data_IF_191260114488
#
_entry.id   IF_191260114488
#
_cell.length_a   1.000
_cell.length_b   1.000
_cell.length_c   1.000
_cell.angle_alpha   90.00
_cell.angle_beta   90.00
_cell.angle_gamma   90.00
#
_symmetry.space_group_name_H-M   'P 1'
#
loop_
_entity.id
_entity.type
_entity.pdbx_description
1 polymer ?
#
# COMPACT_ATOMS: atom_id res chain seq x y z
N UNK A 1 -18.92 59.10 2.21
CA UNK A 1 -18.91 57.80 3.88
C UNK A 1 -19.01 57.11 3.45
N UNK A 2 -17.65 56.02 3.26
CA UNK A 2 -17.09 54.65 3.15
C UNK A 2 -18.21 53.95 4.77
N UNK A 3 -18.80 52.70 3.85
CA UNK A 3 -19.39 51.87 4.76
C UNK A 3 -18.37 50.81 5.29
N UNK A 4 -18.26 50.08 6.56
CA UNK A 4 -17.31 49.26 7.36
C UNK A 4 -16.71 48.32 6.88
N UNK A 5 -15.64 48.28 7.19
CA UNK A 5 -14.55 46.69 6.41
C UNK A 5 -14.47 46.21 8.20
N UNK A 6 -15.14 45.23 8.15
CA UNK A 6 -14.98 43.90 9.74
C UNK A 6 -13.59 43.63 9.69
N UNK A 7 -12.41 43.73 10.17
CA UNK A 7 -12.04 42.76 11.21
C UNK A 7 -10.69 41.95 10.26
N UNK A 8 -9.81 42.81 10.84
CA UNK A 8 -8.23 42.04 10.88
C UNK A 8 -8.01 41.27 12.64
N UNK A 9 -6.64 40.14 12.49
CA UNK A 9 -6.15 39.33 13.37
C UNK A 9 -6.71 39.00 14.67
N UNK A 10 -6.21 37.74 15.36
CA UNK A 10 -5.27 37.19 16.43
C UNK A 10 -5.43 36.10 16.89
N UNK A 11 -4.80 34.80 16.39
CA UNK A 11 -3.17 34.57 17.55
C UNK A 11 -3.60 33.74 17.89
N UNK A 12 -2.82 31.95 18.23
CA UNK A 12 -2.80 31.16 19.10
C UNK A 12 -3.63 30.19 19.72
N UNK A 13 -3.36 28.90 19.52
CA UNK A 13 -2.04 28.28 19.92
C UNK A 13 -2.76 26.65 20.50
N UNK A 14 -2.50 25.39 19.95
CA UNK A 14 -2.34 24.14 20.52
C UNK A 14 -2.09 23.81 19.49
N UNK A 15 -0.61 23.51 18.77
CA UNK A 15 -0.52 22.34 18.23
C UNK A 15 0.31 21.07 19.51
N UNK A 16 -0.33 20.01 19.28
CA UNK A 16 0.10 19.09 19.72
C UNK A 16 0.38 18.31 18.79
N UNK A 17 1.59 18.00 18.50
CA UNK A 17 2.44 17.66 17.92
C UNK A 17 2.41 15.81 18.46
N UNK A 18 1.36 14.65 17.94
CA UNK A 18 1.37 13.14 18.08
C UNK A 18 2.54 12.83 17.19
N UNK A 19 3.66 12.69 17.60
CA UNK A 19 4.62 11.95 17.02
C UNK A 19 4.24 10.34 17.30
N UNK A 20 3.42 9.92 16.48
CA UNK A 20 2.91 8.62 17.14
C UNK A 20 4.03 7.63 16.40
N UNK A 21 5.36 7.50 17.04
CA UNK A 21 5.62 5.99 16.62
C UNK A 21 5.15 4.80 16.43
N UNK A 22 5.22 4.29 15.34
CA UNK A 22 4.28 3.23 15.10
C UNK A 22 5.20 2.22 15.49
N UNK A 23 5.07 1.97 16.91
CA UNK A 23 5.34 0.99 17.68
C UNK A 23 4.29 -0.01 17.66
N UNK A 24 3.60 -1.19 16.51
CA UNK A 24 2.91 -1.84 16.77
C UNK A 24 3.02 -2.57 17.94
N UNK A 25 2.83 -2.89 19.08
CA UNK A 25 2.56 -3.36 20.25
C UNK A 25 1.12 -4.02 20.02
N UNK A 26 1.20 -4.90 19.67
CA UNK A 26 -0.24 -5.81 19.76
C UNK A 26 -0.04 -6.26 21.06
N UNK A 27 -1.57 -5.39 21.79
CA UNK A 27 -2.10 -5.83 23.05
C UNK A 27 -2.10 -7.25 23.21
N UNK A 28 -2.08 -8.21 23.77
CA UNK A 28 -2.51 -9.60 23.33
C UNK A 28 -4.11 -9.39 24.19
N UNK A 29 -4.88 -10.09 23.09
CA UNK A 29 -6.44 -9.87 23.24
C UNK A 29 -6.72 -10.71 24.38
N UNK A 30 -7.49 -10.70 25.38
CA UNK A 30 -7.80 -11.36 26.61
C UNK A 30 -8.64 -12.71 25.98
N UNK A 31 -8.42 -13.65 26.27
CA UNK A 31 -8.60 -14.75 24.97
C UNK A 31 -10.10 -15.25 25.65
N UNK A 32 -10.34 -15.68 24.46
CA UNK A 32 -11.34 -16.76 24.46
C UNK A 32 -10.74 -17.71 23.13
N UNK A 33 -11.53 -19.14 23.49
CA UNK A 33 -11.04 -20.26 22.65
C UNK A 33 -11.27 -20.43 21.09
N UNK A 34 -10.27 -21.45 20.70
CA UNK A 34 -11.03 -22.24 19.63
C UNK A 34 -11.88 -21.75 19.03
N UNK A 35 -12.73 -20.62 17.66
CA UNK A 35 -13.59 -21.11 17.35
C UNK A 35 -13.66 -21.01 15.84
N UNK A 36 -13.94 -21.38 15.11
CA UNK A 36 -14.73 -21.32 13.64
C UNK A 36 -15.91 -20.41 14.24
N UNK A 37 -15.96 -19.14 13.88
CA UNK A 37 -16.66 -18.03 14.57
C UNK A 37 -18.32 -18.07 13.81
N UNK A 38 -18.92 -18.95 14.55
CA UNK A 38 -20.10 -19.22 13.79
C UNK A 38 -21.15 -17.85 14.19
N UNK A 39 -21.24 -17.28 13.19
CA UNK A 39 -22.32 -15.78 14.10
C UNK A 39 -23.50 -16.44 13.12
N UNK A 40 -24.27 -16.30 14.66
CA UNK A 40 -26.00 -16.19 14.26
C UNK A 40 -26.59 -15.51 13.33
N UNK A 41 -25.48 -14.51 13.18
CA UNK A 41 -26.03 -13.29 11.65
C UNK A 41 -26.41 -13.96 10.45
N UNK A 42 -27.48 -14.41 9.54
CA UNK A 42 -27.99 -14.92 8.51
C UNK A 42 -28.38 -14.16 7.53
N UNK A 43 -28.18 -13.68 6.64
CA UNK A 43 -29.06 -13.10 5.32
C UNK A 43 -30.02 -14.44 4.40
N UNK A 44 -30.94 -13.88 3.83
CA UNK A 44 -31.35 -14.96 2.63
C UNK A 44 -31.14 -14.77 1.35
N UNK A 45 -31.59 -16.15 0.77
CA UNK A 45 -31.91 -16.08 -0.88
C UNK A 45 -32.38 -14.57 -1.26
N UNK A 46 -33.08 -14.68 -0.90
CA UNK A 46 -34.08 -13.26 -1.28
C UNK A 46 -33.27 -11.97 -1.10
N UNK A 47 -32.95 -11.78 -0.02
CA UNK A 47 -32.34 -10.54 -0.08
C UNK A 47 -30.85 -10.58 -1.30
N UNK A 48 -30.34 -11.62 -1.09
CA UNK A 48 -29.02 -11.86 -1.75
C UNK A 48 -29.55 -11.53 -3.70
N UNK A 49 -30.56 -12.14 -4.14
CA UNK A 49 -31.03 -12.21 -5.07
C UNK A 49 -31.69 -10.97 -4.95
N UNK A 50 -32.30 -9.92 -4.19
CA UNK A 50 -32.63 -8.64 -4.51
C UNK A 50 -31.38 -7.43 -4.42
N UNK A 51 -30.53 -8.27 -3.86
CA UNK A 51 -29.09 -7.31 -4.02
C UNK A 51 -28.89 -7.22 -5.34
N UNK A 52 -28.39 -8.52 -5.79
CA UNK A 52 -27.84 -8.85 -7.02
C UNK A 52 -28.53 -7.69 -8.42
N UNK A 53 -30.14 -7.61 -8.18
CA UNK A 53 -30.93 -6.62 -9.10
C UNK A 53 -30.77 -5.63 -8.83
N UNK A 54 -30.64 -5.22 -7.75
CA UNK A 54 -30.59 -3.82 -7.75
C UNK A 54 -29.36 -3.10 -7.65
N UNK A 55 -28.44 -3.76 -7.79
CA UNK A 55 -26.99 -3.40 -7.88
C UNK A 55 -26.20 -3.56 -8.76
N UNK A 56 -26.90 -4.33 -10.03
CA UNK A 56 -27.22 -4.70 -11.49
C UNK A 56 -25.86 -5.64 -11.61
N UNK A 57 -25.39 -6.77 -10.94
CA UNK A 57 -24.27 -7.28 -10.96
C UNK A 57 -24.80 -8.58 -12.05
N UNK A 58 -23.93 -8.63 -12.81
CA UNK A 58 -24.26 -9.17 -14.04
C UNK A 58 -23.35 -10.56 -13.82
N UNK A 59 -23.62 -11.37 -14.88
CA UNK A 59 -22.46 -13.43 -15.01
C UNK A 59 -21.66 -12.48 -15.34
N UNK A 60 -19.72 -13.29 -14.70
CA UNK A 60 -20.30 -14.68 -14.05
C UNK A 60 -20.16 -14.25 -12.54
N UNK A 61 -20.03 -12.87 -12.57
CA UNK A 61 -20.05 -12.19 -10.74
C UNK A 61 -21.54 -12.48 -10.19
N UNK A 62 -22.50 -12.21 -10.65
CA UNK A 62 -24.00 -12.69 -9.62
C UNK A 62 -23.91 -14.29 -9.55
N UNK A 63 -23.19 -14.83 -10.24
CA UNK A 63 -23.47 -16.42 -10.02
C UNK A 63 -22.60 -17.01 -8.64
N UNK A 64 -21.07 -16.33 -9.02
CA UNK A 64 -20.47 -16.21 -7.97
C UNK A 64 -20.66 -15.95 -6.68
N UNK A 65 -21.46 -14.91 -6.32
CA UNK A 65 -22.27 -13.89 -5.10
C UNK A 65 -23.26 -14.81 -4.80
N UNK A 66 -24.24 -15.78 -5.60
CA UNK A 66 -25.16 -16.18 -5.00
C UNK A 66 -24.20 -17.42 -4.38
N UNK A 67 -23.66 -18.78 -4.87
CA UNK A 67 -22.51 -19.56 -4.45
C UNK A 67 -22.08 -19.35 -3.35
N UNK A 68 -21.49 -17.64 -3.32
CA UNK A 68 -20.37 -17.71 -2.17
C UNK A 68 -21.67 -17.53 -0.69
N UNK A 69 -22.91 -17.11 -0.69
CA UNK A 69 -23.72 -17.32 0.64
C UNK A 69 -24.49 -18.91 0.28
N UNK A 70 -24.86 -19.15 -0.74
CA UNK A 70 -24.80 -20.94 -1.09
C UNK A 70 -24.20 -21.78 0.10
N UNK A 71 -22.85 -21.56 -0.16
CA UNK A 71 -21.53 -22.44 0.05
C UNK A 71 -22.00 -22.07 1.58
N UNK A 72 -22.08 -20.83 2.33
CA UNK A 72 -22.46 -20.32 3.65
C UNK A 72 -23.42 -20.21 4.44
N UNK A 73 -24.33 -21.19 3.65
CA UNK A 73 -26.04 -21.57 4.15
C UNK A 73 -26.15 -20.14 4.28
N UNK A 74 -25.85 -18.92 3.78
CA UNK A 74 -26.49 -17.31 3.85
C UNK A 74 -25.93 -17.08 4.97
N UNK A 75 -25.33 -17.58 6.05
CA UNK A 75 -24.37 -17.13 7.07
C UNK A 75 -23.47 -15.83 6.79
N UNK A 76 -23.69 -14.75 7.65
CA UNK A 76 -22.86 -13.49 7.36
C UNK A 76 -21.28 -13.69 7.59
N UNK A 77 -20.60 -13.04 6.66
CA UNK A 77 -18.74 -13.05 6.82
C UNK A 77 -18.17 -11.92 7.04
N UNK A 78 -19.13 -10.55 7.14
CA UNK A 78 -18.48 -9.46 7.77
C UNK A 78 -18.98 -8.89 8.44
N UNK A 79 -20.50 -9.20 9.03
CA UNK A 79 -20.74 -8.65 10.51
C UNK A 79 -21.30 -9.49 11.11
N UNK A 80 -20.70 -9.82 12.29
CA UNK A 80 -21.07 -10.66 13.52
C UNK A 80 -21.23 -9.98 14.61
N UNK A 81 -21.81 -10.49 15.56
CA UNK A 81 -22.74 -10.05 16.91
C UNK A 81 -21.76 -8.94 17.60
N UNK A 82 -20.64 -9.06 18.11
CA UNK A 82 -20.05 -7.74 18.61
C UNK A 82 -19.20 -6.60 17.28
N UNK A 83 -20.00 -7.01 16.47
CA UNK A 83 -19.64 -5.76 14.84
C UNK A 83 -19.16 -5.65 13.74
N UNK A 84 -18.00 -6.19 13.46
CA UNK A 84 -16.99 -6.26 12.47
C UNK A 84 -15.71 -7.75 12.41
N UNK A 85 -16.27 -8.79 11.86
CA UNK A 85 -15.81 -9.96 11.89
C UNK A 85 -13.96 -9.04 11.66
N UNK A 86 -13.05 -9.76 11.93
CA UNK A 86 -11.69 -9.63 11.83
C UNK A 86 -11.29 -9.50 10.05
N UNK A 87 -11.90 -10.11 9.39
CA UNK A 87 -11.48 -9.98 7.99
C UNK A 87 -12.49 -9.22 7.43
N UNK A 88 -13.76 -8.29 7.56
CA UNK A 88 -13.67 -6.90 7.70
C UNK A 88 -13.31 -6.08 7.97
N UNK A 89 -12.45 -5.97 9.41
CA UNK A 89 -11.55 -5.17 9.77
C UNK A 89 -9.90 -5.19 8.93
N UNK A 90 -9.50 -6.53 8.45
CA UNK A 90 -8.56 -6.22 7.69
C UNK A 90 -9.02 -5.97 6.31
N UNK A 91 -10.14 -6.16 5.38
CA UNK A 91 -10.30 -5.89 4.33
C UNK A 91 -10.40 -3.95 4.53
N UNK A 92 -10.84 -3.65 5.53
CA UNK A 92 -11.00 -2.11 5.35
C UNK A 92 -9.79 -1.53 6.24
N UNK A 93 -8.70 -2.39 6.28
CA UNK A 93 -7.18 -1.98 6.39
C UNK A 93 -6.51 -1.98 5.20
N UNK A 94 -6.56 -2.58 4.48
CA UNK A 94 -5.98 -2.99 3.08
C UNK A 94 -7.06 -2.16 2.28
N UNK A 95 -8.12 -2.15 2.02
CA UNK A 95 -8.54 -0.32 1.32
C UNK A 95 -8.30 0.42 2.07
N UNK A 96 -8.11 1.25 3.41
CA UNK A 96 -7.39 2.21 3.86
C UNK A 96 -5.81 2.64 3.24
N UNK A 97 -5.39 1.42 3.47
CA UNK A 97 -3.82 1.79 3.06
C UNK A 97 -3.61 1.74 1.42
N UNK A 98 -4.82 1.08 0.70
CA UNK A 98 -4.68 1.44 -0.90
C UNK A 98 -4.47 3.29 -1.14
N UNK A 99 -6.06 3.56 -0.30
CA UNK A 99 -6.39 4.72 -0.47
C UNK A 99 -4.99 5.65 -0.79
N UNK A 100 -4.54 5.57 1.21
CA UNK A 100 -3.66 6.43 1.66
C UNK A 100 -2.19 6.45 0.23
N UNK A 101 -2.02 5.50 -0.09
CA UNK A 101 -0.60 5.50 -0.65
C UNK A 101 -0.96 5.71 -2.66
N UNK A 102 -2.29 5.40 -3.01
CA UNK A 102 -2.54 5.58 -4.32
C UNK A 102 -3.00 7.31 -4.81
N UNK A 103 -3.52 7.72 -3.55
CA UNK A 103 -4.47 8.54 -3.81
C UNK A 103 -5.79 8.16 -4.77
N UNK A 104 -6.16 7.23 -5.03
CA UNK A 104 -7.13 6.80 -5.59
C UNK A 104 -8.62 6.79 -5.30
N UNK A 105 -9.08 7.72 -5.83
CA UNK A 105 -10.85 8.15 -4.79
C UNK A 105 -11.87 7.84 -5.68
N UNK A 106 -11.80 6.85 -6.31
CA UNK A 106 -12.34 6.08 -7.56
C UNK A 106 -13.46 5.15 -6.71
N UNK A 107 -12.74 4.72 -5.92
CA UNK A 107 -13.46 3.41 -4.66
C UNK A 107 -14.27 3.77 -3.75
N UNK A 108 -14.62 5.66 -3.70
CA UNK A 108 -14.97 6.03 -2.02
C UNK A 108 -16.23 5.48 -1.99
N UNK A 109 -16.42 4.67 -1.03
CA UNK A 109 -17.64 4.24 -0.34
C UNK A 109 -18.49 5.39 0.76
N UNK A 110 -18.13 6.24 0.94
CA UNK A 110 -18.58 7.22 2.18
C UNK A 110 -19.99 6.19 3.34
N UNK A 111 -20.54 6.03 2.65
CA UNK A 111 -21.93 5.39 3.74
C UNK A 111 -21.47 4.26 4.23
N UNK A 112 -20.90 3.30 2.92
CA UNK A 112 -20.52 1.93 4.00
C UNK A 112 -19.35 2.04 4.70
N UNK A 113 -18.31 3.44 4.38
CA UNK A 113 -17.58 3.34 5.58
C UNK A 113 -18.22 3.85 6.99
N UNK A 114 -19.35 4.66 6.94
CA UNK A 114 -20.08 5.07 8.20
C UNK A 114 -20.92 4.24 9.18
N UNK A 115 -21.23 3.29 8.19
CA UNK A 115 -21.69 2.39 8.73
C UNK A 115 -21.11 1.02 9.62
N UNK A 116 -19.67 0.91 8.72
CA UNK A 116 -18.57 -0.15 9.19
C UNK A 116 -18.05 1.04 10.16
N UNK A 117 -17.75 2.20 10.22
CA UNK A 117 -17.13 2.91 12.02
C UNK A 117 -18.39 2.45 12.71
N UNK A 118 -19.07 2.91 12.45
CA UNK A 118 -20.43 2.79 13.84
C UNK A 118 -20.15 1.25 14.06
N UNK A 119 -19.99 0.64 13.55
CA UNK A 119 -20.28 -1.22 14.22
C UNK A 119 -18.72 -1.27 14.86
N UNK A 120 -17.60 -0.69 14.67
CA UNK A 120 -16.58 -0.60 14.96
C UNK A 120 -16.06 0.03 16.30
N UNK A 121 -17.38 1.35 16.37
CA UNK A 121 -16.84 2.11 17.57
C UNK A 121 -17.99 1.91 18.92
N UNK A 122 -19.34 1.23 18.32
CA UNK A 122 -20.49 1.16 19.48
C UNK A 122 -20.90 -0.32 19.17
N UNK A 123 -20.21 -1.18 19.24
CA UNK A 123 -20.45 -2.64 18.42
C UNK A 123 -21.93 -3.00 18.43
N UNK A 124 -22.46 -3.83 18.17
CA UNK A 124 -24.54 -4.05 17.87
C UNK A 124 -25.21 -2.91 18.35
N UNK A 125 -25.02 -2.57 19.64
CA UNK A 125 -25.91 -1.68 20.27
C UNK A 125 -26.20 -0.67 19.72
N UNK A 126 -26.03 0.01 18.55
CA UNK A 126 -26.26 0.95 17.52
C UNK A 126 -26.97 -0.22 16.62
N UNK A 127 -29.01 0.38 16.47
CA UNK A 127 -28.85 -0.66 15.45
C UNK A 127 -28.71 0.02 14.27
N UNK A 128 -28.38 -0.44 13.02
CA UNK A 128 -28.06 -0.27 12.18
C UNK A 128 -29.65 -0.42 10.89
N UNK A 129 -29.60 -0.08 9.89
CA UNK A 129 -31.20 -0.33 9.26
C UNK A 129 -31.26 -1.70 9.20
N UNK A 130 -30.24 -2.20 8.44
CA UNK A 130 -30.05 -4.27 8.16
C UNK A 130 -28.42 -4.35 8.37
N UNK A 131 -28.39 -4.91 9.28
CA UNK A 131 -27.06 -5.77 8.95
C UNK A 131 -26.82 -6.39 7.96
N UNK A 132 -27.23 -7.31 7.08
CA UNK A 132 -28.02 -7.87 6.49
C UNK A 132 -26.99 -6.88 4.77
N UNK A 133 -28.04 -5.90 4.80
CA UNK A 133 -27.56 -4.34 4.00
C UNK A 133 -26.29 -4.66 3.90
N UNK A 134 -25.67 -4.30 5.49
CA UNK A 134 -24.14 -3.79 5.26
C UNK A 134 -23.16 -5.48 5.15
N UNK A 135 -23.82 -6.43 5.10
CA UNK A 135 -23.22 -7.81 4.97
C UNK A 135 -23.09 -7.65 3.37
N UNK A 136 -23.85 -7.63 2.91
CA UNK A 136 -24.01 -7.92 1.02
C UNK A 136 -23.07 -6.61 0.51
N UNK A 137 -23.05 -4.96 1.29
CA UNK A 137 -22.55 -4.66 0.36
C UNK A 137 -20.82 -4.41 0.76
N UNK A 138 -20.24 -4.83 1.94
CA UNK A 138 -19.07 -5.48 1.81
C UNK A 138 -18.56 -6.43 1.15
N UNK A 139 -19.65 -7.73 1.22
CA UNK A 139 -18.91 -8.57 -0.41
C UNK A 139 -18.76 -7.94 -1.62
N UNK A 140 -19.82 -7.25 -1.93
CA UNK A 140 -19.69 -6.07 -3.22
C UNK A 140 -18.71 -5.00 -2.90
N UNK A 141 -18.20 -4.76 -1.99
CA UNK A 141 -17.11 -3.73 -1.79
C UNK A 141 -16.02 -4.58 -1.85
N UNK A 142 -15.42 -5.81 -1.29
CA UNK A 142 -13.99 -6.30 -1.92
C UNK A 142 -14.23 -6.49 -2.75
N UNK A 143 -15.25 -7.18 -4.00
CA UNK A 143 -15.07 -7.56 -5.32
C UNK A 143 -14.48 -5.79 -6.15
N UNK A 144 -15.44 -5.13 -5.76
CA UNK A 144 -14.53 -3.87 -6.57
C UNK A 144 -13.51 -3.32 -5.95
N UNK A 145 -13.08 -3.33 -4.69
CA UNK A 145 -11.93 -2.90 -4.28
C UNK A 145 -10.66 -4.11 -5.14
N UNK A 146 -11.04 -5.56 -4.80
CA UNK A 146 -9.92 -6.44 -5.54
C UNK A 146 -9.88 -6.32 -7.57
N UNK A 147 -10.70 -5.69 -7.73
CA UNK A 147 -10.92 -5.92 -9.22
C UNK A 147 -10.19 -4.62 -9.56
N UNK A 148 -10.19 -3.19 -8.89
CA UNK A 148 -9.58 -2.23 -8.84
C UNK A 148 -7.82 -2.20 -8.17
N UNK A 149 -7.91 -2.74 -7.36
CA UNK A 149 -6.33 -2.86 -6.79
C UNK A 149 -5.73 -3.65 -7.53
N UNK A 150 -5.81 -4.63 -7.97
CA UNK A 150 -5.16 -5.65 -8.29
C UNK A 150 -5.20 -5.99 -9.91
N UNK A 151 -6.08 -5.87 -10.91
CA UNK A 151 -7.14 -6.18 -11.98
C UNK A 151 -6.04 -4.85 -12.88
N UNK A 152 -6.05 -3.52 -12.21
CA UNK A 152 -5.26 -2.39 -12.90
C UNK A 152 -6.10 -1.74 -13.41
N UNK A 153 -6.21 -0.31 -13.72
CA UNK A 153 -7.15 0.78 -13.87
C UNK A 153 -6.91 1.06 -15.69
N UNK A 154 -5.78 0.95 -16.41
CA UNK A 154 -5.52 0.93 -17.95
C UNK A 154 -5.71 0.34 -18.48
N UNK A 155 -6.04 0.23 -19.60
CA UNK A 155 -6.17 -0.99 -21.10
C UNK A 155 -4.81 -0.85 -21.62
N UNK A 156 -4.37 -2.13 -21.31
CA UNK A 156 -2.73 -2.68 -21.60
C UNK A 156 -2.94 -2.26 -23.48
N UNK A 157 -3.69 -2.41 -24.05
CA UNK A 157 -3.65 -1.93 -25.46
C UNK A 157 -3.22 -0.34 -25.69
N UNK A 158 -3.95 0.40 -24.98
CA UNK A 158 -3.27 1.72 -25.32
C UNK A 158 -1.48 2.50 -24.87
N UNK A 159 -0.93 1.18 -24.31
CA UNK A 159 0.50 1.41 -23.63
C UNK A 159 1.26 0.03 -24.74
N UNK A 160 0.58 -0.57 -26.18
CA UNK A 160 1.51 -1.44 -26.89
C UNK A 160 1.55 -2.41 -26.05
N UNK A 161 0.80 -2.91 -25.13
CA UNK A 161 1.28 -4.15 -24.15
C UNK A 161 0.73 -5.23 -24.65
N UNK A 162 1.78 -6.46 -25.05
CA UNK A 162 1.54 -7.84 -25.80
C UNK A 162 1.70 -9.22 -24.51
N UNK A 163 1.82 -8.73 -23.33
CA UNK A 163 1.71 -9.65 -22.42
C UNK A 163 0.88 -9.74 -21.45
N UNK A 164 0.32 -11.24 -21.80
CA UNK A 164 -1.80 -11.47 -21.46
C UNK A 164 -1.39 -11.25 -19.51
N UNK A 165 -2.41 -10.73 -19.55
CA UNK A 165 -2.90 -10.32 -18.11
C UNK A 165 -3.41 -11.81 -17.49
N UNK A 166 -2.77 -11.70 -16.17
CA UNK A 166 -3.22 -12.76 -15.27
C UNK A 166 -4.72 -12.63 -14.76
N UNK A 167 -5.58 -13.54 -15.07
CA UNK A 167 -7.13 -13.55 -14.60
C UNK A 167 -6.62 -13.34 -13.10
N UNK A 168 -7.30 -12.75 -12.07
CA UNK A 168 -7.81 -12.67 -10.73
C UNK A 168 -8.94 -13.07 -10.93
N UNK A 169 -9.16 -14.73 -10.46
CA UNK A 169 -10.01 -15.32 -9.16
C UNK A 169 -10.83 -15.03 -8.42
N UNK A 170 -11.65 -13.75 -8.56
CA UNK A 170 -12.08 -12.97 -7.77
C UNK A 170 -12.92 -13.74 -6.23
N UNK A 171 -13.85 -14.45 -6.87
CA UNK A 171 -14.81 -15.47 -6.01
C UNK A 171 -13.77 -16.51 -4.99
N UNK A 172 -12.88 -17.13 -5.62
CA UNK A 172 -12.00 -17.91 -4.68
C UNK A 172 -11.19 -16.97 -3.80
N UNK A 173 -10.68 -16.00 -4.36
CA UNK A 173 -10.16 -15.16 -3.44
C UNK A 173 -11.22 -14.49 -2.02
N UNK A 174 -12.36 -13.81 -2.28
CA UNK A 174 -13.69 -13.72 -1.41
C UNK A 174 -13.86 -15.11 -0.36
N UNK A 175 -13.73 -16.18 -1.40
CA UNK A 175 -13.87 -17.59 -0.10
C UNK A 175 -12.38 -17.70 0.76
N UNK A 176 -11.69 -17.87 0.49
CA UNK A 176 -10.47 -17.84 1.23
C UNK A 176 -10.28 -16.77 1.66
N UNK A 177 -10.84 -15.23 1.57
CA UNK A 177 -10.26 -14.36 2.71
C UNK A 177 -11.25 -14.34 3.51
N UNK A 178 -12.60 -14.70 3.33
CA UNK A 178 -13.45 -14.89 4.20
C UNK A 178 -13.69 -16.37 5.20
N UNK A 179 -13.21 -16.94 4.75
CA UNK A 179 -13.11 -18.21 6.03
C UNK A 179 -12.50 -18.57 7.05
N UNK A 180 -12.13 -17.67 7.49
CA UNK A 180 -10.70 -17.51 8.56
C UNK A 180 -9.76 -19.20 9.35
N UNK A 181 -9.94 -19.65 8.69
CA UNK A 181 -9.48 -21.52 8.35
C UNK A 181 -8.15 -21.05 8.37
N UNK A 182 -7.12 -20.37 7.29
CA UNK A 182 -6.09 -19.82 7.35
C UNK A 182 -5.70 -18.62 7.88
N UNK A 183 -4.68 -18.32 8.54
CA UNK A 183 -4.41 -17.14 8.80
C UNK A 183 -4.07 -16.55 7.65
N UNK A 184 -4.84 -15.58 7.22
CA UNK A 184 -4.43 -14.39 5.73
C UNK A 184 -2.65 -14.31 5.82
N UNK A 185 -1.96 -15.21 5.24
CA UNK A 185 -0.26 -14.71 4.79
C UNK A 185 -0.39 -13.97 4.12
N UNK A 186 0.81 -13.27 3.66
CA UNK A 186 1.04 -12.12 2.57
C UNK A 186 0.64 -12.80 1.42
N UNK A 187 0.48 -14.34 1.19
CA UNK A 187 0.09 -14.87 -0.53
C UNK A 187 -1.44 -14.89 -0.29
N UNK A 188 -2.03 -14.12 0.43
CA UNK A 188 -3.41 -14.60 -0.02
C UNK A 188 -4.09 -14.04 -1.58
N UNK A 189 -2.83 -12.96 -1.92
CA UNK A 189 -3.16 -12.44 -2.82
C UNK A 189 -2.07 -12.65 -4.02
N UNK A 190 -2.44 -12.91 -5.41
CA UNK A 190 -1.81 -13.59 -6.57
C UNK A 190 -0.82 -12.58 -7.00
N UNK A 191 -0.21 -11.92 -5.89
CA UNK A 191 0.72 -11.13 -6.89
C UNK A 191 2.33 -10.83 -6.37
N UNK A 192 3.28 -10.26 -6.60
CA UNK A 192 4.61 -10.24 -6.92
C UNK A 192 5.28 -10.23 -5.68
N UNK A 193 6.21 -10.70 -5.20
CA UNK A 193 7.12 -10.30 -3.76
C UNK A 193 7.19 -8.50 -4.47
N UNK A 194 8.05 -8.69 -5.58
CA UNK A 194 8.31 -7.21 -5.99
C UNK A 194 7.55 -6.07 -5.98
N UNK A 195 5.83 -6.71 -6.32
CA UNK A 195 4.91 -5.61 -5.94
C UNK A 195 4.86 -5.38 -4.34
N UNK A 196 4.77 -6.37 -3.89
CA UNK A 196 4.58 -6.04 -2.22
C UNK A 196 5.83 -5.02 -1.70
N UNK A 197 6.94 -5.14 -2.09
CA UNK A 197 8.64 -4.68 -1.79
C UNK A 197 8.65 -3.22 -2.13
N UNK A 198 8.15 -2.83 -3.36
CA UNK A 198 7.78 -1.60 -3.66
C UNK A 198 6.61 -0.83 -2.81
N UNK A 199 5.13 -1.82 -2.80
CA UNK A 199 4.45 -1.49 -1.89
C UNK A 199 5.01 -0.68 -0.66
N UNK A 200 5.89 -1.54 -0.15
CA UNK A 200 6.42 -1.21 1.16
C UNK A 200 7.28 0.17 1.48
N UNK A 201 8.11 0.28 0.12
CA UNK A 201 8.68 1.48 0.12
C UNK A 201 8.12 2.86 -0.19
N UNK A 202 6.64 2.52 -1.04
CA UNK A 202 6.07 3.64 -0.72
C UNK A 202 5.43 4.35 0.10
N UNK A 203 5.00 3.28 1.02
CA UNK A 203 4.80 3.64 2.09
C UNK A 203 5.53 4.52 3.12
N UNK A 204 6.64 3.86 3.02
CA UNK A 204 7.39 4.57 3.73
C UNK A 204 8.08 5.91 2.90
N UNK A 205 7.74 6.22 1.56
CA UNK A 205 8.35 7.30 1.45
C UNK A 205 6.87 8.67 1.53
N UNK A 206 5.61 7.92 1.39
CA UNK A 206 4.38 9.06 1.73
C UNK A 206 4.73 9.09 3.36
N UNK A 207 4.97 8.35 4.44
CA UNK A 207 5.11 8.72 5.67
C UNK A 207 6.27 10.15 5.77
N UNK A 208 6.71 10.40 4.72
CA UNK A 208 8.02 11.32 4.79
C UNK A 208 6.87 12.74 3.73
N UNK A 209 5.81 12.58 2.99
CA UNK A 209 5.61 13.33 2.25
C UNK A 209 4.93 15.06 2.72
N UNK A 210 4.80 14.94 4.08
CA UNK A 210 4.87 16.34 4.69
C UNK A 210 6.50 17.17 5.28
N UNK A 211 7.45 16.36 5.37
CA UNK A 211 8.54 16.70 5.53
C UNK A 211 9.20 17.85 4.35
N UNK A 212 9.80 18.65 4.68
CA UNK A 212 10.36 20.10 4.55
C UNK A 212 11.37 19.25 3.72
N UNK A 213 11.42 18.69 1.75
CA UNK A 213 12.10 18.26 1.40
C UNK A 213 13.37 19.44 0.61
N UNK A 214 14.08 20.40 1.76
CA UNK A 214 14.85 21.12 1.50
C UNK A 214 16.23 20.52 0.43
N UNK A 215 16.77 21.73 -0.20
CA UNK A 215 17.53 21.55 -1.30
C UNK A 215 19.06 21.09 -0.62
N UNK A 216 19.33 20.07 -0.72
CA UNK A 216 20.96 19.92 0.08
C UNK A 216 21.54 20.70 -0.97
N UNK A 217 23.18 21.33 -1.15
CA UNK A 217 24.01 22.18 -2.12
C UNK A 217 25.52 22.28 -1.29
N UNK A 218 26.11 21.69 -1.83
CA UNK A 218 27.53 21.73 -2.09
C UNK A 218 28.21 23.01 -1.72
N UNK A 219 27.46 24.63 -2.02
CA UNK A 219 28.09 26.20 -1.90
C UNK A 219 29.43 25.79 -1.51
N UNK A 220 29.78 25.50 -0.33
CA UNK A 220 31.01 25.39 0.53
C UNK A 220 32.13 25.03 0.04
N UNK A 221 31.96 24.14 -1.18
CA UNK A 221 32.82 22.49 -0.46
C UNK A 221 32.74 22.39 -2.25
N UNK A 222 33.62 21.31 -3.17
CA UNK A 222 33.32 20.36 -3.99
C UNK A 222 32.76 19.08 -4.38
N UNK A 223 32.94 18.72 -3.05
CA UNK A 223 32.66 17.16 -2.61
C UNK A 223 32.77 16.78 -1.21
N UNK A 224 32.24 15.60 -0.59
CA UNK A 224 32.33 15.22 0.76
C UNK A 224 33.18 13.89 0.47
N UNK A 225 33.90 13.92 1.41
CA UNK A 225 34.71 12.76 1.50
C UNK A 225 34.48 11.87 3.31
N UNK A 226 35.32 10.67 3.35
CA UNK A 226 35.43 10.46 4.67
C UNK A 226 36.29 10.79 5.40
N UNK A 227 36.00 11.61 6.64
CA UNK A 227 36.36 12.08 7.61
C UNK A 227 36.28 13.66 7.93
N UNK A 228 35.46 14.12 6.88
CA UNK A 228 35.14 15.57 6.84
C UNK A 228 33.98 15.57 7.70
N UNK A 229 33.87 16.85 8.03
CA UNK A 229 32.81 17.10 9.14
C UNK A 229 32.11 18.82 8.58
N UNK A 230 30.83 18.95 8.03
CA UNK A 230 30.18 19.44 7.81
C UNK A 230 28.64 19.52 8.06
N UNK A 231 27.97 20.58 8.33
CA UNK A 231 26.36 20.46 8.72
C UNK A 231 25.74 19.67 7.92
N UNK A 232 25.84 19.87 6.46
CA UNK A 232 25.09 19.54 5.64
C UNK A 232 25.11 17.79 5.15
N UNK A 233 25.90 16.98 6.41
CA UNK A 233 26.15 16.04 6.43
C UNK A 233 25.09 15.12 6.99
N UNK A 234 24.69 16.23 8.28
CA UNK A 234 23.23 15.44 9.22
C UNK A 234 22.14 15.59 8.02
N UNK A 235 21.97 16.43 7.10
CA UNK A 235 20.98 16.37 6.08
C UNK A 235 20.56 15.53 5.27
N UNK A 236 21.78 15.38 4.71
CA UNK A 236 22.49 14.15 4.06
C UNK A 236 22.05 12.54 4.47
N UNK A 237 22.55 12.53 5.74
CA UNK A 237 22.61 11.63 6.52
C UNK A 237 20.87 11.32 6.51
N UNK A 238 20.26 12.27 7.69
CA UNK A 238 18.62 12.32 7.12
C UNK A 238 18.34 11.65 5.96
N UNK A 239 18.49 12.59 5.02
CA UNK A 239 17.68 12.17 3.43
C UNK A 239 18.04 10.22 3.11
N UNK A 240 19.31 9.56 3.32
CA UNK A 240 19.28 8.38 3.35
C UNK A 240 18.86 7.51 4.27
N UNK A 241 18.37 8.35 5.25
CA UNK A 241 17.43 7.17 6.43
C UNK A 241 16.26 7.15 5.58
N UNK A 242 15.80 8.19 5.32
CA UNK A 242 14.10 8.40 4.89
C UNK A 242 14.11 7.72 3.59
N UNK A 243 15.25 7.73 3.04
CA UNK A 243 15.56 6.61 1.63
C UNK A 243 15.63 5.86 1.37
N UNK A 244 16.10 4.74 3.03
CA UNK A 244 16.43 3.46 3.18
C UNK A 244 17.49 3.35 3.63
N UNK A 245 18.65 3.82 2.78
CA UNK A 245 20.36 3.17 2.64
C UNK A 245 20.88 3.53 3.83
N UNK A 246 20.40 4.26 5.07
CA UNK A 246 21.48 4.67 5.92
C UNK A 246 20.41 4.26 7.85
N UNK A 247 21.02 3.42 8.00
CA UNK A 247 20.09 2.64 9.24
C UNK A 247 19.92 3.74 10.32
N UNK A 248 19.55 3.64 10.76
CA UNK A 248 18.88 5.00 12.28
C UNK A 248 20.04 5.08 13.03
N UNK A 249 20.60 6.37 13.60
CA UNK A 249 21.29 6.04 14.51
C UNK A 249 22.46 7.05 14.66
N UNK A 250 22.84 7.81 13.43
CA UNK A 250 23.88 8.75 13.70
C UNK A 250 23.68 10.35 13.00
N UNK A 251 23.43 10.83 13.90
CA UNK A 251 22.87 12.69 13.85
C UNK A 251 24.49 13.59 13.98
N UNK A 252 25.27 13.00 13.70
CA UNK A 252 26.78 14.12 13.67
C UNK A 252 27.12 14.48 12.15
N UNK A 253 27.08 15.37 12.59
CA UNK A 253 28.40 16.13 10.99
C UNK A 253 29.42 15.43 10.45
N UNK A 254 29.68 14.17 10.90
CA UNK A 254 30.81 13.66 10.24
C UNK A 254 30.81 12.90 8.99
N UNK A 255 31.13 12.41 8.35
CA UNK A 255 31.42 11.64 7.21
C UNK A 255 32.29 10.35 7.96
N UNK A 256 31.29 9.23 8.20
CA UNK A 256 32.26 8.16 9.29
C UNK A 256 32.15 6.82 8.53
N UNK A 257 32.22 5.83 8.97
CA UNK A 257 32.77 4.63 8.06
C UNK A 257 30.95 3.77 8.04
N UNK A 258 29.72 4.54 8.69
CA UNK A 258 28.70 4.02 8.60
C UNK A 258 27.45 4.91 7.31
N UNK A 259 28.47 6.09 6.75
CA UNK A 259 27.61 6.92 5.97
C UNK A 259 28.51 6.20 4.77
N UNK A 260 29.78 5.82 4.44
CA UNK A 260 30.49 5.40 2.80
C UNK A 260 29.83 4.39 2.80
N UNK A 261 29.06 2.91 3.22
CA UNK A 261 28.27 1.75 2.82
C UNK A 261 26.90 2.32 2.43
N UNK A 262 26.29 3.43 3.25
CA UNK A 262 25.05 4.37 2.53
C UNK A 262 25.14 4.95 0.87
N UNK A 263 26.16 5.77 1.26
CA UNK A 263 26.39 6.35 0.00
C UNK A 263 26.69 5.22 -0.77
N UNK A 264 27.93 4.69 -0.66
CA UNK A 264 27.82 3.54 -2.12
C UNK A 264 26.67 2.44 -2.52
N UNK A 265 25.76 2.95 -1.66
CA UNK A 265 24.62 1.87 -1.67
C UNK A 265 23.89 2.87 -2.45
N UNK A 266 23.43 3.82 -1.95
CA UNK A 266 23.03 4.47 -2.80
C UNK A 266 23.43 5.20 -4.16
N UNK A 267 24.78 5.47 -4.36
CA UNK A 267 24.86 5.58 -5.66
C UNK A 267 24.96 4.44 -6.80
N UNK A 268 24.95 3.34 -5.90
CA UNK A 268 24.77 1.67 -6.85
C UNK A 268 23.21 2.15 -7.56
N UNK A 269 22.37 1.97 -6.53
CA UNK A 269 20.85 2.27 -7.27
C UNK A 269 20.40 3.29 -7.93
N UNK A 270 21.17 4.19 -7.83
CA UNK A 270 21.37 5.68 -8.99
C UNK A 270 22.10 5.15 -9.98
N UNK A 271 22.92 4.41 -10.70
CA UNK A 271 23.57 4.33 -11.67
C UNK A 271 24.64 4.99 -11.64
N UNK A 272 25.10 5.59 -10.45
CA UNK A 272 26.26 6.53 -9.92
C UNK A 272 27.59 5.87 -9.96
N UNK A 273 28.50 6.14 -10.08
CA UNK A 273 30.17 5.98 -10.01
C UNK A 273 29.91 5.88 -8.21
N UNK A 274 30.34 4.80 -8.09
CA UNK A 274 30.59 3.34 -6.69
C UNK A 274 31.89 3.90 -6.13
N UNK A 275 31.97 5.37 -5.48
CA UNK A 275 33.45 5.74 -5.07
C UNK A 275 32.96 6.22 -3.82
N UNK A 276 32.31 6.27 -3.36
CA UNK A 276 32.07 7.05 -1.80
C UNK A 276 32.30 8.39 -1.60
N UNK A 277 32.10 9.07 -2.74
CA UNK A 277 32.28 10.77 -2.84
C UNK A 277 30.86 11.26 -3.21
N UNK A 278 30.71 11.99 -1.85
CA UNK A 278 29.22 12.78 -2.02
C UNK A 278 29.91 14.15 -3.09
N UNK A 279 29.78 13.76 -4.25
CA UNK A 279 29.60 15.05 -5.27
C UNK A 279 28.22 15.79 -6.02
N UNK A 280 28.80 16.24 -6.98
CA UNK A 280 27.52 16.83 -7.92
C UNK A 280 26.14 16.00 -8.20
N UNK A 281 26.17 14.85 -8.69
CA UNK A 281 25.92 14.33 -9.26
C UNK A 281 24.62 12.98 -8.08
N UNK A 282 25.96 12.81 -7.00
CA UNK A 282 25.05 12.07 -5.79
C UNK A 282 24.02 13.65 -5.68
N UNK A 283 24.32 14.71 -5.34
CA UNK A 283 23.73 16.12 -4.33
C UNK A 283 22.25 15.96 -5.82
N UNK A 284 22.28 15.78 -6.88
CA UNK A 284 21.50 16.06 -7.80
C UNK A 284 20.43 15.00 -7.79
N UNK A 285 20.77 13.57 -8.08
CA UNK A 285 20.12 12.61 -7.21
C UNK A 285 19.56 12.08 -6.01
N UNK A 286 19.71 12.95 -4.96
CA UNK A 286 19.76 13.26 -3.79
C UNK A 286 18.57 14.12 -3.41
N UNK A 287 18.57 15.05 -4.37
CA UNK A 287 17.52 15.90 -4.18
C UNK A 287 16.17 16.06 -5.44
N UNK A 288 16.10 14.87 -5.85
CA UNK A 288 15.31 14.39 -6.31
C UNK A 288 14.25 14.32 -5.47
N UNK A 289 12.62 15.37 -5.87
CA UNK A 289 11.48 15.65 -4.52
C UNK A 289 10.81 13.91 -4.02
N UNK A 290 10.43 14.04 -3.21
CA UNK A 290 9.61 13.01 -2.89
C UNK A 290 8.58 12.42 -3.67
N UNK A 291 7.50 13.37 -3.68
CA UNK A 291 7.15 13.43 -5.10
C UNK A 291 6.84 12.53 -6.37
N UNK A 292 8.15 13.28 -6.71
CA UNK A 292 8.30 12.82 -8.08
C UNK A 292 8.99 11.04 -7.90
N UNK A 293 9.41 11.00 -7.27
CA UNK A 293 9.91 9.99 -7.00
C UNK A 293 8.56 8.56 -6.21
N UNK A 294 7.58 9.14 -5.48
CA UNK A 294 6.00 8.51 -5.79
C UNK A 294 5.29 8.12 -6.76
N UNK A 295 5.46 9.45 -7.61
CA UNK A 295 4.48 8.69 -9.19
C UNK A 295 5.35 8.10 -9.68
N UNK A 296 6.64 7.91 -9.82
CA UNK A 296 7.55 7.05 -11.13
C UNK A 296 7.15 5.38 -10.63
N UNK A 297 7.10 5.32 -8.68
CA UNK A 297 7.10 4.18 -8.13
C UNK A 297 5.52 3.78 -8.27
N UNK A 298 4.57 4.71 -8.30
CA UNK A 298 3.29 3.79 -8.48
C UNK A 298 2.80 4.01 -9.60
N UNK A 299 3.41 4.51 -10.49
CA UNK A 299 3.37 4.07 -12.09
C UNK A 299 4.13 2.90 -12.45
N UNK A 300 5.30 2.57 -11.85
CA UNK A 300 5.67 0.90 -11.89
C UNK A 300 5.26 0.34 -11.19
N UNK A 301 4.76 0.29 -10.17
CA UNK A 301 3.58 -0.77 -9.58
C UNK A 301 2.14 -0.94 -10.19
N UNK A 302 2.12 -0.24 -10.98
CA UNK A 302 0.56 -0.25 -12.24
C UNK A 302 1.13 -0.95 -13.00
N UNK A 303 2.10 -1.04 -14.04
CA UNK A 303 2.93 -2.34 -14.79
C UNK A 303 2.94 -3.36 -14.18
N UNK A 304 3.44 -3.64 -12.59
CA UNK A 304 4.05 -5.05 -12.27
C UNK A 304 2.45 -5.84 -12.14
N UNK A 305 1.25 -4.86 -11.58
CA UNK A 305 0.12 -5.59 -11.57
C UNK A 305 -0.60 -6.22 -13.26
N UNK A 306 0.21 -5.96 -14.30
CA UNK A 306 -0.04 -6.79 -15.51
C UNK A 306 1.13 -7.78 -15.48
N UNK A 307 1.86 -7.83 -14.93
CA UNK A 307 3.07 -8.63 -14.92
C UNK A 307 1.95 -10.54 -14.46
N UNK A 308 2.68 -11.02 -14.84
CA UNK A 308 2.37 -12.82 -14.79
C UNK A 308 3.44 -12.92 -13.69
N UNK A 309 3.04 -13.78 -12.41
CA UNK A 309 3.58 -13.88 -11.28
C UNK A 309 4.30 -15.50 -11.60
N UNK A 310 5.57 -14.95 -11.79
CA UNK A 310 6.50 -16.18 -12.51
C UNK A 310 6.73 -17.41 -11.40
N UNK A 311 6.14 -18.04 -11.28
CA UNK A 311 6.36 -19.63 -10.46
C UNK A 311 6.97 -20.36 -11.47
N UNK A 312 7.58 -20.07 -12.39
CA UNK A 312 7.96 -21.06 -13.36
C UNK A 312 9.60 -20.90 -13.15
N UNK A 313 10.11 -22.38 -13.26
CA UNK A 313 11.35 -22.88 -12.98
C UNK A 313 12.85 -22.24 -13.51
N UNK A 314 12.46 -21.38 -14.74
CA UNK A 314 12.94 -20.12 -14.87
C UNK A 314 12.85 -19.36 -16.29
N UNK A 315 12.89 -18.10 -15.96
CA UNK A 315 12.02 -16.42 -15.85
C UNK A 315 13.53 -15.70 -16.90
N UNK A 316 12.78 -15.43 -18.11
CA UNK A 316 14.01 -14.03 -18.28
C UNK A 316 13.16 -12.71 -18.66
N UNK A 317 13.50 -11.64 -17.80
CA UNK A 317 12.99 -10.27 -17.52
C UNK A 317 13.48 -9.34 -17.95
N UNK A 318 13.30 -8.90 -19.02
CA UNK A 318 14.26 -7.39 -19.60
C UNK A 318 13.45 -6.22 -19.14
N UNK A 319 14.55 -5.42 -18.09
CA UNK A 319 14.08 -4.46 -17.72
C UNK A 319 14.51 -3.06 -18.75
N UNK A 320 13.81 -2.89 -19.63
CA UNK A 320 13.94 -1.60 -21.34
C UNK A 320 14.47 -0.41 -20.01
N UNK A 321 14.13 0.03 -19.53
CA UNK A 321 14.12 1.43 -18.77
C UNK A 321 15.78 1.54 -17.93
N UNK A 322 16.34 0.15 -17.86
CA UNK A 322 17.67 -0.31 -16.62
C UNK A 322 18.62 -0.73 -17.67
N UNK A 323 18.07 -1.02 -19.19
CA UNK A 323 18.79 -1.97 -19.88
C UNK A 323 19.67 -3.04 -19.36
N UNK A 324 18.68 -3.60 -18.27
CA UNK A 324 19.37 -5.51 -17.61
C UNK A 324 18.38 -6.46 -17.74
N UNK A 325 18.90 -7.21 -18.15
CA UNK A 325 18.39 -8.55 -18.12
C UNK A 325 18.29 -9.26 -16.94
N UNK A 326 17.19 -9.39 -16.14
CA UNK A 326 17.07 -10.29 -15.12
C UNK A 326 16.61 -11.94 -15.39
N UNK A 327 17.14 -12.89 -14.81
CA UNK A 327 17.01 -13.98 -14.65
C UNK A 327 16.41 -14.69 -13.76
N UNK A 328 15.20 -15.31 -13.09
CA UNK A 328 14.50 -15.56 -12.19
C UNK A 328 14.54 -17.06 -12.54
N UNK A 329 14.91 -17.62 -11.22
CA UNK A 329 14.53 -19.06 -11.51
C UNK A 329 14.43 -19.75 -9.84
N UNK A 330 12.91 -20.32 -10.30
CA UNK A 330 11.87 -20.87 -8.59
C UNK A 330 11.82 -19.48 -8.35
N UNK A 331 11.71 -18.65 -8.18
CA UNK A 331 11.12 -16.79 -8.09
C UNK A 331 11.95 -16.26 -7.63
N UNK A 332 13.59 -16.68 -7.59
CA UNK A 332 14.58 -16.17 -6.75
C UNK A 332 15.44 -15.17 -8.35
N UNK A 333 15.89 -14.00 -8.20
CA UNK A 333 16.85 -13.75 -8.78
C UNK A 333 18.03 -14.13 -9.12
N UNK A 334 18.57 -14.99 -10.10
CA UNK A 334 20.12 -15.86 -10.06
C UNK A 334 20.67 -15.39 -11.47
N UNK A 335 20.18 -14.08 -12.35
CA UNK A 335 21.24 -13.57 -13.25
C UNK A 335 21.09 -12.21 -13.28
N UNK A 336 21.84 -11.21 -13.14
CA UNK A 336 21.36 -9.62 -13.70
C UNK A 336 22.63 -9.23 -14.65
N UNK A 337 22.54 -9.19 -15.79
CA UNK A 337 23.10 -8.57 -16.85
C UNK A 337 23.09 -7.67 -17.80
N UNK A 338 23.49 -7.01 -17.83
CA UNK A 338 23.22 -5.62 -18.80
C UNK A 338 23.30 -6.33 -20.46
N UNK A 339 21.93 -5.82 -20.97
CA UNK A 339 20.86 -5.78 -22.30
C UNK A 339 21.97 -5.80 -23.02
N UNK A 340 22.63 -6.42 -24.27
CA UNK A 340 24.19 -5.92 -24.87
C UNK A 340 22.93 -5.88 -26.20
#
# INVERSE_FOLDING_TARGET
MKQSNFITSLISLVLLSLSVKADFILSPARGMNDSTSVTLFHTDSSAVAHFIQSNQLQAPLADQFRQFYNDRQYQHAWVIEDGLSEQAQMLLNLYNQFIYYSGDSSLTHRELLAQTGLLQSEGPNKPLQSYSEVELQLTNFFIAFLARAYAGKIDPSNLQWHIPRKKIRIAALLKKFASSEDAITDNWLPISKAYLDMRAHVLRLKSFEQEQWKEISLVKRKMLQVGDTAQIIKTIKSRLIMLGDLKTGDTTSIYNQNLISAVEGFQNRHGLSVDAIIGPEFIQAVNIPIQAKLEQMLINMERMRWMPVYTEKKTVVVNIPEFKLHVFQDGDEVLNRMSS
#
